data_IF_558102926542
#
_entry.id   IF_558102926542
#
_cell.length_a   1.000
_cell.length_b   1.000
_cell.length_c   1.000
_cell.angle_alpha   90.00
_cell.angle_beta   90.00
_cell.angle_gamma   90.00
#
_symmetry.space_group_name_H-M   'P 1'
#
loop_
_entity.id
_entity.type
_entity.pdbx_description
1 polymer ?
#
# COMPACT_ATOMS: atom_id res chain seq x y z
N UNK A 1 15.53 14.77 -4.47
CA UNK A 1 16.30 13.63 -4.14
C UNK A 1 17.79 13.92 -4.68
N UNK A 2 18.89 13.84 -3.91
CA UNK A 2 19.99 14.23 -5.28
C UNK A 2 20.58 12.97 -4.96
N UNK A 3 20.63 12.67 -6.90
CA UNK A 3 20.25 11.04 -7.06
C UNK A 3 22.30 10.79 -7.09
N UNK A 4 23.28 11.84 -7.44
CA UNK A 4 24.74 12.19 -7.22
C UNK A 4 25.23 11.80 -5.76
N UNK A 5 24.64 12.28 -5.20
CA UNK A 5 25.15 12.22 -3.65
C UNK A 5 24.97 10.78 -3.11
N UNK A 6 23.36 10.15 -3.63
CA UNK A 6 22.86 8.90 -2.99
C UNK A 6 23.91 7.55 -3.49
N UNK A 7 24.42 7.80 -5.21
CA UNK A 7 25.42 6.91 -5.68
C UNK A 7 26.36 6.90 -5.18
N UNK A 8 26.99 8.07 -4.72
CA UNK A 8 28.26 8.10 -3.70
C UNK A 8 28.33 7.31 -2.31
N UNK A 9 27.08 7.57 -2.32
CA UNK A 9 27.12 6.57 -0.63
C UNK A 9 27.00 5.06 -0.80
N UNK A 10 26.29 5.07 -2.29
CA UNK A 10 26.46 3.23 -2.55
C UNK A 10 27.51 2.87 -2.64
N UNK A 11 28.22 3.22 -3.36
CA UNK A 11 29.03 2.96 -3.72
C UNK A 11 30.54 3.04 -2.51
N UNK A 12 30.26 3.69 -1.62
CA UNK A 12 31.17 3.76 -0.37
C UNK A 12 30.93 2.81 0.64
N UNK A 13 29.43 2.01 0.33
CA UNK A 13 29.02 1.33 1.58
C UNK A 13 29.07 0.02 0.82
N UNK A 14 29.86 -0.73 1.54
CA UNK A 14 30.23 -2.15 0.91
C UNK A 14 29.34 -3.06 1.39
N UNK A 15 28.46 -2.85 2.94
CA UNK A 15 27.39 -4.14 3.24
C UNK A 15 26.31 -3.61 3.52
N UNK A 16 24.76 -3.88 2.96
CA UNK A 16 23.82 -3.89 3.31
C UNK A 16 23.10 -5.21 4.15
N UNK A 17 22.29 -4.65 5.03
CA UNK A 17 21.53 -5.84 5.32
C UNK A 17 20.67 -6.46 4.65
N UNK A 18 19.35 -5.49 4.02
CA UNK A 18 18.60 -5.34 2.95
C UNK A 18 18.90 -4.76 2.17
N UNK A 19 18.49 -5.66 0.65
CA UNK A 19 18.00 -5.03 -0.59
C UNK A 19 17.03 -5.23 -1.26
N UNK A 20 16.37 -4.17 -1.23
CA UNK A 20 14.76 -4.48 -2.10
C UNK A 20 14.83 -3.67 -3.15
N UNK A 21 14.17 -4.17 -4.34
CA UNK A 21 14.31 -3.83 -5.73
C UNK A 21 12.87 -3.90 -5.59
N UNK A 22 12.87 -2.61 -6.85
CA UNK A 22 11.08 -1.62 -6.66
C UNK A 22 10.67 -0.83 -5.75
N UNK A 23 10.49 0.06 -6.19
CA UNK A 23 9.86 1.26 -5.34
C UNK A 23 8.73 1.50 -5.24
N UNK A 24 7.37 0.51 -5.37
CA UNK A 24 6.16 0.64 -5.35
C UNK A 24 6.15 0.59 -3.75
N UNK A 25 4.99 0.24 -3.62
CA UNK A 25 3.92 0.39 -2.35
C UNK A 25 4.41 -0.65 -1.28
N UNK A 26 4.48 -1.75 -1.70
CA UNK A 26 5.00 -2.52 -0.77
C UNK A 26 6.86 -2.47 -0.78
N UNK A 27 7.52 -2.23 -1.61
CA UNK A 27 8.93 -1.72 -1.64
C UNK A 27 9.33 -1.05 -0.22
N UNK A 28 8.72 0.47 -1.02
CA UNK A 28 8.83 0.97 -0.08
C UNK A 28 7.94 1.18 1.39
N UNK A 29 6.99 0.38 1.55
CA UNK A 29 6.55 -0.15 3.53
C UNK A 29 7.81 -1.23 4.02
N UNK A 30 8.31 -1.79 3.29
CA UNK A 30 9.51 -3.20 3.51
C UNK A 30 10.94 -1.88 3.82
N UNK A 31 11.10 -1.01 2.93
CA UNK A 31 12.24 -0.34 3.30
C UNK A 31 12.06 0.62 4.57
N UNK A 32 10.82 1.31 4.94
CA UNK A 32 10.74 2.01 5.95
C UNK A 32 10.30 1.28 7.10
N UNK A 33 9.70 -0.07 7.61
CA UNK A 33 9.89 -1.12 8.21
C UNK A 33 11.05 -1.09 8.51
N UNK A 34 11.68 -1.60 7.59
CA UNK A 34 13.51 -2.17 7.90
C UNK A 34 14.35 -1.12 8.65
N UNK A 35 14.25 0.14 7.62
CA UNK A 35 15.17 1.47 8.49
C UNK A 35 14.52 1.60 10.03
N UNK A 36 13.80 2.09 10.23
CA UNK A 36 13.07 2.11 11.21
C UNK A 36 13.49 1.19 12.89
N UNK A 37 13.54 -0.19 11.99
CA UNK A 37 14.82 -1.33 12.85
C UNK A 37 15.95 -1.17 13.29
N UNK A 38 16.67 0.24 12.21
CA UNK A 38 17.99 0.08 12.27
C UNK A 38 19.00 -1.22 11.41
N UNK A 39 17.85 -1.56 10.42
CA UNK A 39 18.70 -2.11 9.26
C UNK A 39 19.45 -1.32 8.33
N UNK A 40 20.73 -1.79 7.63
CA UNK A 40 20.94 -0.88 7.00
C UNK A 40 20.26 -1.05 5.53
N UNK A 41 19.32 -0.62 5.14
CA UNK A 41 18.79 -0.89 4.12
C UNK A 41 18.65 -0.30 2.80
N UNK A 42 18.96 -0.91 1.34
CA UNK A 42 18.84 -0.24 0.28
C UNK A 42 18.18 -0.24 -0.70
N UNK A 43 17.16 0.25 -0.96
CA UNK A 43 16.11 0.47 -1.92
C UNK A 43 16.43 0.85 -3.60
N UNK A 44 15.91 0.31 -4.54
CA UNK A 44 16.70 0.54 -5.63
C UNK A 44 15.07 -0.21 -6.62
N UNK A 45 15.23 1.35 -6.96
CA UNK A 45 14.16 1.36 -8.21
C UNK A 45 14.55 1.96 -9.20
N UNK A 46 14.00 1.14 -10.59
CA UNK A 46 14.45 1.45 -12.13
C UNK A 46 14.17 3.34 -12.58
N UNK A 47 13.04 3.55 -12.59
CA UNK A 47 12.52 4.64 -13.02
C UNK A 47 12.56 5.79 -12.00
N UNK A 48 10.95 5.76 -11.45
CA UNK A 48 11.04 6.64 -9.92
C UNK A 48 9.56 5.88 -8.86
N UNK A 49 9.31 6.22 -7.92
CA UNK A 49 8.83 5.98 -6.79
C UNK A 49 7.22 5.30 -7.43
N UNK A 50 6.50 4.53 -6.87
CA UNK A 50 5.21 4.11 -7.22
C UNK A 50 4.46 4.14 -8.78
N UNK A 51 6.20 4.33 -9.74
CA UNK A 51 5.48 4.78 -11.35
C UNK A 51 4.76 3.06 -11.68
N UNK A 52 5.03 2.03 -11.36
CA UNK A 52 4.67 0.62 -11.88
C UNK A 52 2.99 0.70 -11.16
N UNK A 53 2.58 -0.83 -10.73
CA UNK A 53 1.39 -1.04 -10.45
C UNK A 53 0.45 0.14 -9.42
N UNK A 54 1.61 0.79 -8.30
CA UNK A 54 1.41 1.25 -7.28
C UNK A 54 0.46 2.98 -7.84
N UNK A 55 0.97 3.50 -8.75
CA UNK A 55 0.19 4.53 -9.77
C UNK A 55 -0.95 4.06 -10.51
N UNK A 56 -1.30 2.69 -10.84
CA UNK A 56 -2.60 2.86 -11.79
C UNK A 56 -3.54 1.45 -11.55
N UNK A 57 -3.34 1.25 -10.02
CA UNK A 57 -4.24 1.11 -9.26
C UNK A 57 -5.67 2.02 -9.18
N UNK A 58 -6.57 1.19 -8.92
CA UNK A 58 -7.80 2.42 -8.60
C UNK A 58 -7.89 3.26 -7.75
N UNK A 59 -6.77 3.18 -6.81
CA UNK A 59 -6.80 3.25 -5.56
C UNK A 59 -7.58 3.94 -4.57
N UNK A 60 -8.72 2.63 -4.44
CA UNK A 60 -9.78 2.78 -3.94
C UNK A 60 -9.20 1.67 -2.63
N UNK A 61 -9.53 2.14 -1.63
CA UNK A 61 -8.87 1.44 -0.14
C UNK A 61 -10.53 0.81 0.56
N UNK A 62 -10.79 -0.26 0.44
CA UNK A 62 -11.84 -0.85 0.88
C UNK A 62 -12.17 -2.06 1.59
N UNK A 63 -13.75 -2.53 2.47
CA UNK A 63 -13.42 -3.37 3.43
C UNK A 63 -13.17 -4.69 3.06
N UNK A 64 -13.27 -4.96 1.50
CA UNK A 64 -13.61 -6.21 0.69
C UNK A 64 -14.69 -6.90 0.78
N UNK A 65 -16.25 -6.31 0.16
CA UNK A 65 -17.51 -7.26 0.53
C UNK A 65 -17.15 -8.18 0.05
N UNK A 66 -16.58 -8.17 -1.21
CA UNK A 66 -16.28 -10.13 -1.91
C UNK A 66 -16.02 -10.74 -0.76
N UNK A 67 -14.80 -10.36 0.64
CA UNK A 67 -14.36 -12.05 1.40
C UNK A 67 -15.75 -11.92 2.40
N UNK A 68 -16.76 -10.95 2.75
CA UNK A 68 -17.62 -10.99 3.07
C UNK A 68 -18.89 -12.11 2.90
N UNK A 69 -18.82 -12.18 1.23
CA UNK A 69 -19.74 -13.13 0.85
C UNK A 69 -19.23 -14.48 1.07
N UNK A 70 -17.53 -14.35 0.83
CA UNK A 70 -16.89 -15.74 1.04
C UNK A 70 -16.88 -16.44 2.94
N UNK A 71 -17.15 -15.37 3.74
CA UNK A 71 -17.44 -15.53 5.37
C UNK A 71 -15.99 -15.53 5.24
N UNK A 72 -15.22 -15.01 4.92
CA UNK A 72 -13.60 -14.64 5.79
C UNK A 72 -13.89 -13.24 6.31
N UNK A 73 -14.06 -13.13 7.46
CA UNK A 73 -15.02 -12.18 8.55
C UNK A 73 -13.21 -11.57 8.76
N UNK A 74 -12.01 -12.54 9.05
CA UNK A 74 -11.21 -12.18 9.44
C UNK A 74 -9.94 -11.22 8.64
N UNK A 75 -10.03 -11.52 7.00
CA UNK A 75 -10.21 -10.46 6.09
C UNK A 75 -10.34 -9.02 6.34
N UNK A 76 -11.67 -9.20 6.22
CA UNK A 76 -12.53 -7.99 6.63
C UNK A 76 -12.24 -7.17 7.44
N UNK A 77 -12.20 -8.16 8.67
CA UNK A 77 -11.53 -7.05 9.97
C UNK A 77 -10.70 -6.34 9.76
N UNK A 78 -9.33 -7.02 9.25
CA UNK A 78 -8.26 -6.52 8.95
C UNK A 78 -7.83 -5.57 8.02
N UNK A 79 -8.64 -5.61 6.92
CA UNK A 79 -9.17 -4.40 6.16
C UNK A 79 -9.43 -3.37 5.84
N UNK A 80 -10.37 -3.59 7.46
CA UNK A 80 -11.18 -2.92 7.78
C UNK A 80 -10.23 -1.19 8.62
N UNK A 81 -9.14 -2.18 9.66
CA UNK A 81 -8.06 -1.59 10.48
C UNK A 81 -7.18 -1.03 9.73
N UNK A 82 -6.82 -1.10 8.61
CA UNK A 82 -5.43 -0.89 7.70
C UNK A 82 -6.37 -0.09 6.95
N UNK A 83 -7.55 0.14 6.46
CA UNK A 83 -7.93 1.31 6.33
C UNK A 83 -8.09 2.66 7.42
N UNK A 84 -8.50 2.24 8.30
CA UNK A 84 -8.74 3.32 9.25
C UNK A 84 -6.95 3.81 9.86
N UNK A 85 -6.11 2.97 9.74
CA UNK A 85 -4.76 3.44 10.06
C UNK A 85 -4.44 4.14 8.77
N UNK A 86 -4.45 3.99 7.77
CA UNK A 86 -4.48 4.80 6.39
C UNK A 86 -4.82 6.34 6.59
N UNK A 87 -5.95 6.23 6.97
CA UNK A 87 -7.07 7.40 7.20
C UNK A 87 -6.16 8.35 8.35
N UNK A 88 -5.83 7.61 9.37
CA UNK A 88 -5.10 8.04 10.46
C UNK A 88 -3.71 8.78 9.79
N UNK A 89 -3.34 8.13 9.59
CA UNK A 89 -1.59 8.70 9.34
C UNK A 89 -1.86 9.22 7.64
N UNK A 90 -2.42 9.54 7.18
CA UNK A 90 -2.38 10.60 5.75
C UNK A 90 -4.02 10.93 5.22
N UNK A 91 -4.47 12.43 6.51
CA UNK A 91 -5.79 12.06 6.18
C UNK A 91 -6.49 13.23 5.36
N UNK A 92 -5.10 14.13 4.84
CA UNK A 92 -4.89 14.47 3.56
C UNK A 92 -5.15 13.94 1.88
N UNK A 93 -4.64 12.99 1.93
CA UNK A 93 -4.83 11.49 0.96
C UNK A 93 -5.83 10.87 0.96
N UNK A 94 -6.20 9.94 1.89
CA UNK A 94 -7.48 9.19 2.46
C UNK A 94 -8.70 9.79 2.60
N UNK A 95 -9.34 10.18 1.76
CA UNK A 95 -11.39 10.55 1.74
C UNK A 95 -12.15 9.50 1.54
N UNK A 96 -13.02 9.86 2.28
CA UNK A 96 -14.55 9.13 2.09
C UNK A 96 -14.92 9.05 0.21
N UNK A 97 -15.04 8.49 0.01
CA UNK A 97 -16.00 8.33 -1.51
C UNK A 97 -17.32 7.68 -1.31
N UNK A 98 -18.35 8.07 -1.53
CA UNK A 98 -20.02 7.41 -1.48
C UNK A 98 -20.06 6.97 -3.03
N UNK A 99 -20.17 5.90 -3.59
CA UNK A 99 -20.70 5.47 -4.43
C UNK A 99 -22.09 4.78 -4.96
N UNK A 100 -22.62 4.49 -5.97
CA UNK A 100 -24.04 3.65 -5.88
C UNK A 100 -23.51 2.54 -6.74
N UNK A 101 -24.23 1.48 -6.04
CA UNK A 101 -24.26 0.09 -6.55
C UNK A 101 -25.47 -0.34 -6.92
N UNK A 102 -25.53 -0.22 -8.62
CA UNK A 102 -26.98 -0.78 -8.73
C UNK A 102 -26.78 -1.93 -8.32
N UNK A 103 -28.55 -2.48 -7.54
CA UNK A 103 -28.80 -4.21 -6.99
C UNK A 103 -29.95 -4.30 -7.99
N UNK A 104 -30.10 -5.02 -9.32
CA UNK A 104 -31.10 -5.48 -10.23
C UNK A 104 -31.74 -6.44 -9.56
N UNK A 105 -31.33 -7.66 -8.83
CA UNK A 105 -31.72 -8.51 -7.95
C UNK A 105 -32.64 -8.21 -6.43
N UNK A 106 -33.76 -8.23 -6.27
CA UNK A 106 -34.54 -8.29 -4.76
C UNK A 106 -33.52 -9.01 -3.74
N UNK A 107 -32.94 -10.14 -3.83
CA UNK A 107 -32.66 -10.91 -3.26
C UNK A 107 -30.94 -10.83 -3.12
N UNK A 108 -30.04 -10.04 -4.13
CA UNK A 108 -28.90 -10.06 -3.68
C UNK A 108 -29.21 -8.49 -3.05
N UNK A 109 -30.11 -7.76 -2.72
CA UNK A 109 -30.09 -6.42 -1.98
C UNK A 109 -29.45 -6.21 -0.55
N UNK A 110 -29.56 -7.31 0.30
CA UNK A 110 -28.57 -7.39 1.35
C UNK A 110 -27.65 -7.31 1.51
N UNK A 111 -26.50 -7.90 0.64
CA UNK A 111 -25.02 -7.91 0.29
C UNK A 111 -24.66 -6.98 -0.46
N UNK A 112 -25.21 -5.88 -0.73
CA UNK A 112 -25.10 -4.41 -0.95
C UNK A 112 -25.11 -3.32 -0.80
N UNK A 113 -26.31 -3.35 0.31
CA UNK A 113 -27.05 -2.34 0.44
C UNK A 113 -26.44 -1.36 1.23
#
# INVERSE_FOLDING_TARGET
MDRLKSLKKISKKKNWDLIIIGGGSSGLGIALDSASRGYKTLLIEKYDFSKGTSSRSTKLVHGGVRYLQNGDISLVVEALRERGIMRKNAPHLVRDLSFVIPSYDWWNSPFYG
#
